data_IF_032306492872
#
_entry.id   IF_032306492872
#
_cell.length_a   1.000
_cell.length_b   1.000
_cell.length_c   1.000
_cell.angle_alpha   90.00
_cell.angle_beta   90.00
_cell.angle_gamma   90.00
#
_symmetry.space_group_name_H-M   'P 1'
#
loop_
_entity.id
_entity.type
_entity.pdbx_description
1 polymer ?
#
# COMPACT_ATOMS: atom_id res chain seq x y z
N UNK A 1 38.34 14.38 14.68
CA UNK A 1 37.60 14.31 15.81
C UNK A 1 36.20 13.86 15.36
N UNK A 2 35.36 12.99 16.36
CA UNK A 2 34.51 12.37 16.76
C UNK A 2 33.18 12.22 15.56
N UNK A 3 32.83 11.06 15.19
CA UNK A 3 32.19 10.60 14.43
C UNK A 3 30.65 10.14 15.41
N UNK A 4 29.64 11.56 15.11
CA UNK A 4 28.35 11.14 15.82
C UNK A 4 26.88 10.46 15.42
N UNK A 5 27.51 9.53 16.34
CA UNK A 5 26.64 7.87 16.24
C UNK A 5 25.31 8.37 15.66
N UNK A 6 24.67 7.31 14.76
CA UNK A 6 23.07 7.28 14.32
C UNK A 6 22.37 7.20 16.23
N UNK A 7 21.65 8.23 16.15
CA UNK A 7 20.66 8.04 17.04
C UNK A 7 19.22 7.17 16.55
N UNK A 8 19.32 6.48 17.11
CA UNK A 8 17.86 5.35 16.35
C UNK A 8 16.87 6.33 17.03
N UNK A 9 15.89 6.84 15.94
CA UNK A 9 15.03 7.47 15.89
C UNK A 9 13.62 6.43 16.61
N UNK A 10 13.55 6.33 17.93
CA UNK A 10 12.78 5.33 18.62
C UNK A 10 11.31 6.03 18.15
N UNK A 11 10.56 5.59 17.51
CA UNK A 11 9.52 5.96 17.31
C UNK A 11 8.38 6.35 18.83
N UNK A 12 7.67 7.34 18.82
CA UNK A 12 6.84 7.22 19.85
C UNK A 12 5.47 6.53 19.50
N UNK A 13 4.29 6.05 20.39
CA UNK A 13 3.41 4.97 20.34
C UNK A 13 2.36 5.67 19.09
N UNK A 14 1.97 7.25 19.06
CA UNK A 14 1.89 7.77 18.13
C UNK A 14 2.27 7.69 16.91
N UNK A 15 4.25 7.75 16.41
CA UNK A 15 4.95 7.62 15.36
C UNK A 15 4.74 6.36 14.81
N UNK A 16 4.40 4.99 15.90
CA UNK A 16 4.44 3.54 15.68
C UNK A 16 3.35 3.71 14.66
N UNK A 17 2.02 3.97 15.40
CA UNK A 17 0.90 3.60 14.95
C UNK A 17 0.40 4.39 13.83
N UNK A 18 1.38 5.59 13.41
CA UNK A 18 1.45 6.53 12.19
C UNK A 18 1.80 5.78 10.95
N UNK A 19 2.85 4.79 11.44
CA UNK A 19 4.28 4.42 10.18
C UNK A 19 3.29 3.04 9.84
N UNK A 20 2.70 2.22 10.52
CA UNK A 20 1.78 0.98 10.56
C UNK A 20 0.59 1.18 9.60
N UNK A 21 0.04 2.64 9.98
CA UNK A 21 -1.13 2.51 9.37
C UNK A 21 -0.42 3.10 7.40
N UNK A 22 0.68 3.76 7.02
CA UNK A 22 0.79 4.09 5.98
C UNK A 22 1.42 2.84 5.86
N UNK A 23 2.68 2.05 6.08
CA UNK A 23 2.62 0.59 5.55
C UNK A 23 1.61 -0.25 5.20
N UNK A 24 0.36 -0.15 5.81
CA UNK A 24 -0.72 -0.96 5.75
C UNK A 24 -1.16 -0.60 4.22
N UNK A 25 -1.77 1.17 4.10
CA UNK A 25 -2.04 1.37 3.16
C UNK A 25 -0.98 1.64 1.33
N UNK A 26 0.29 1.06 1.52
CA UNK A 26 1.02 0.86 1.01
C UNK A 26 0.65 -0.73 0.20
N UNK A 27 0.51 -1.49 1.56
CA UNK A 27 0.64 -3.38 1.16
C UNK A 27 -0.67 -3.38 -0.08
N UNK A 28 -1.91 -2.44 0.31
CA UNK A 28 -3.06 -2.49 -0.37
C UNK A 28 -3.17 -1.62 -1.72
N UNK A 29 -2.75 -0.63 -1.98
CA UNK A 29 -2.05 -0.20 -3.26
C UNK A 29 -1.41 -0.91 -4.15
N UNK A 30 -0.09 -1.55 -3.35
CA UNK A 30 0.69 -2.54 -4.02
C UNK A 30 -0.56 -3.38 -4.57
N UNK A 31 -1.33 -4.57 -3.57
CA UNK A 31 -2.02 -5.76 -4.30
C UNK A 31 -3.17 -4.89 -5.61
N UNK A 32 -3.68 -3.84 -5.12
CA UNK A 32 -4.18 -3.22 -6.58
C UNK A 32 -3.76 -3.09 -7.44
N UNK A 33 -2.09 -2.55 -7.39
CA UNK A 33 -1.70 -2.13 -9.02
C UNK A 33 -1.43 -3.32 -9.53
N UNK A 34 -0.81 -4.60 -8.51
CA UNK A 34 -0.80 -6.06 -9.50
C UNK A 34 -1.78 -6.59 -9.70
N UNK A 35 -2.92 -6.62 -9.18
CA UNK A 35 -4.31 -6.88 -9.76
C UNK A 35 -4.71 -6.12 -11.42
N UNK A 36 -4.10 -4.70 -11.36
CA UNK A 36 -4.36 -4.39 -12.87
C UNK A 36 -3.06 -4.42 -14.09
N UNK A 37 -2.51 -5.50 -13.36
CA UNK A 37 -1.21 -5.74 -14.25
C UNK A 37 -0.01 -4.92 -13.91
N UNK A 38 0.27 -4.16 -13.34
CA UNK A 38 1.32 -2.89 -13.48
C UNK A 38 2.81 -3.93 -12.73
N UNK A 39 3.70 -3.83 -13.27
CA UNK A 39 4.90 -4.09 -12.63
C UNK A 39 5.44 -3.77 -11.13
N UNK A 40 5.78 -4.93 -10.35
CA UNK A 40 5.73 -4.35 -8.91
C UNK A 40 6.88 -3.00 -9.06
N UNK A 41 7.48 -2.31 -9.76
CA UNK A 41 8.78 -1.20 -9.71
C UNK A 41 7.44 0.01 -9.76
N UNK A 42 7.19 0.21 -10.95
CA UNK A 42 5.94 0.98 -10.72
C UNK A 42 4.92 1.13 -9.80
N UNK A 43 4.45 -0.07 -9.62
CA UNK A 43 3.38 0.00 -8.78
C UNK A 43 4.15 0.35 -7.46
N UNK A 44 5.18 0.35 -6.49
CA UNK A 44 6.11 0.97 -5.83
C UNK A 44 5.85 2.11 -5.81
N UNK A 45 6.55 3.02 -6.86
CA UNK A 45 6.93 4.37 -6.86
C UNK A 45 5.44 4.88 -7.26
N UNK A 46 4.43 4.25 -7.71
CA UNK A 46 3.07 4.51 -7.77
C UNK A 46 2.56 4.77 -6.06
N UNK A 47 2.64 4.05 -5.64
CA UNK A 47 1.93 3.58 -4.08
C UNK A 47 2.82 4.74 -2.83
N UNK A 48 4.16 5.15 -2.95
CA UNK A 48 4.64 5.76 -2.76
C UNK A 48 4.63 7.06 -2.58
N UNK A 49 4.38 7.74 -1.87
CA UNK A 49 3.13 9.45 -1.43
C UNK A 49 1.87 9.27 -1.63
N UNK A 50 1.42 8.70 -2.60
CA UNK A 50 -0.12 8.47 -2.62
C UNK A 50 -0.85 7.89 -1.12
N UNK A 51 -0.06 7.01 -0.41
CA UNK A 51 -0.68 6.62 0.52
C UNK A 51 -0.92 7.57 1.62
N UNK A 52 -0.15 8.51 1.42
CA UNK A 52 -0.49 9.54 2.95
C UNK A 52 -1.22 10.19 2.70
N UNK A 53 -2.08 10.67 1.66
CA UNK A 53 -2.73 11.55 1.09
C UNK A 53 -4.47 10.45 0.83
N UNK A 54 -4.18 9.63 1.34
CA UNK A 54 -5.64 8.98 1.12
C UNK A 54 -6.36 8.96 2.37
N UNK A 55 -7.92 8.84 1.98
CA UNK A 55 -8.90 8.94 3.13
C UNK A 55 -8.61 7.55 3.49
N UNK A 56 -9.04 7.06 4.75
CA UNK A 56 -9.06 5.77 5.22
C UNK A 56 -9.99 5.20 4.67
N UNK A 57 -11.22 6.34 4.50
CA UNK A 57 -12.33 5.69 3.83
C UNK A 57 -12.40 4.71 2.58
N UNK A 58 -11.41 5.66 1.69
CA UNK A 58 -11.20 5.23 0.49
C UNK A 58 -10.28 3.59 0.50
N UNK A 59 -9.04 4.09 1.00
CA UNK A 59 -8.49 2.63 1.28
C UNK A 59 -9.48 1.32 1.98
N UNK A 60 -10.07 1.65 2.72
CA UNK A 60 -11.65 0.56 3.45
C UNK A 60 -12.27 0.01 2.33
N UNK A 61 -12.63 1.18 0.99
CA UNK A 61 -13.48 0.35 0.06
C UNK A 61 -12.52 -0.34 -0.67
N UNK A 62 -11.31 0.27 -1.21
CA UNK A 62 -10.32 -0.66 -1.99
C UNK A 62 -10.26 -1.79 -1.63
N UNK A 63 -9.61 -2.03 -0.44
CA UNK A 63 -9.34 -3.11 0.29
C UNK A 63 -10.55 -4.88 -0.03
N UNK A 64 -12.37 -3.92 0.42
CA UNK A 64 -13.56 -4.34 -0.22
C UNK A 64 -13.41 -4.82 -1.87
N UNK A 65 -12.94 -4.02 -2.68
CA UNK A 65 -12.85 -4.12 -4.20
C UNK A 65 -12.03 -5.08 -4.62
N UNK A 66 -10.24 -5.21 -3.80
CA UNK A 66 -9.41 -6.33 -3.79
C UNK A 66 -10.21 -7.66 -3.44
N UNK A 67 -10.87 -7.47 -2.47
CA UNK A 67 -11.04 -8.51 -1.64
C UNK A 67 -12.41 -9.26 -2.87
N UNK A 68 -13.28 -8.52 -3.01
CA UNK A 68 -14.27 -8.78 -4.28
C UNK A 68 -13.82 -9.51 -5.91
N UNK A 69 -12.41 -8.56 -5.78
CA UNK A 69 -12.19 -9.44 -7.12
C UNK A 69 -11.57 -10.80 -6.84
N UNK A 70 -10.71 -10.88 -5.81
CA UNK A 70 -10.01 -12.12 -5.59
C UNK A 70 -10.93 -13.43 -5.16
N UNK A 71 -11.90 -13.08 -4.93
CA UNK A 71 -13.43 -14.05 -4.10
C UNK A 71 -14.26 -14.32 -5.68
N UNK A 72 -14.20 -13.27 -6.70
CA UNK A 72 -14.39 -13.79 -8.02
C UNK A 72 -13.75 -13.93 -8.97
N UNK A 73 -12.98 -15.38 -9.39
CA UNK A 73 -11.77 -15.60 -9.92
C UNK A 73 -11.81 -15.37 -11.53
N UNK A 74 -13.09 -15.53 -12.15
CA UNK A 74 -13.99 -15.43 -13.53
C UNK A 74 -13.79 -13.38 -13.92
N UNK A 75 -14.25 -12.92 -12.82
CA UNK A 75 -14.16 -11.59 -12.92
C UNK A 75 -12.77 -11.31 -13.38
N UNK A 76 -11.70 -11.65 -12.44
CA UNK A 76 -10.45 -11.24 -12.71
C UNK A 76 -9.58 -11.67 -13.98
N UNK A 77 -10.02 -12.80 -14.45
CA UNK A 77 -9.48 -13.61 -15.33
C UNK A 77 -10.18 -13.42 -17.08
N UNK A 78 -11.16 -12.57 -16.95
CA UNK A 78 -12.25 -11.26 -17.72
C UNK A 78 -11.35 -10.09 -18.10
N UNK A 79 -11.33 -9.56 -16.64
CA UNK A 79 -10.27 -8.41 -16.94
C UNK A 79 -9.13 -8.43 -17.15
N UNK A 80 -8.13 -9.61 -16.82
CA UNK A 80 -6.98 -9.47 -17.11
C UNK A 80 -6.52 -10.46 -19.04
N UNK A 81 -7.69 -10.61 -19.59
CA UNK A 81 -8.01 -10.76 -21.04
C UNK A 81 -8.31 -10.15 -21.73
N UNK A 82 -8.83 -9.04 -21.38
CA UNK A 82 -9.42 -7.46 -22.18
C UNK A 82 -7.93 -7.31 -22.58
#
# INVERSE_FOLDING_TARGET
MEYEKYHGINLTPKGTHLADSIRQKHGILLEFFEILGIGRDTANQDAEGIEHHLNPRTIKQLRKFITFLKSNPKILENFKNL
#
